data_IF_954802551045
#
_entry.id   IF_954802551045
#
_cell.length_a   1.000
_cell.length_b   1.000
_cell.length_c   1.000
_cell.angle_alpha   90.00
_cell.angle_beta   90.00
_cell.angle_gamma   90.00
#
_symmetry.space_group_name_H-M   'P 1'
#
loop_
_entity.id
_entity.type
_entity.pdbx_description
1 polymer ?
#
# COMPACT_ATOMS: atom_id res chain seq x y z
N UNK A 1 7.57 6.96 7.55
CA UNK A 1 8.04 6.02 7.30
C UNK A 1 7.55 6.11 6.02
N UNK A 2 8.91 5.79 4.80
CA UNK A 2 8.27 4.91 3.66
C UNK A 2 9.01 3.74 3.10
N UNK A 3 8.24 2.59 3.16
CA UNK A 3 8.91 1.41 2.48
C UNK A 3 8.76 1.27 1.43
N UNK A 4 9.48 1.10 0.17
CA UNK A 4 9.32 0.01 -1.10
C UNK A 4 9.27 -1.08 -0.55
N UNK A 5 8.77 -1.80 -1.66
CA UNK A 5 8.95 -3.33 -1.77
C UNK A 5 8.75 -3.62 -3.07
N UNK A 6 9.54 -4.68 -3.21
CA UNK A 6 9.49 -5.44 -4.41
C UNK A 6 8.97 -7.14 -3.81
N UNK A 7 7.76 -7.26 -4.05
CA UNK A 7 7.42 -9.24 -3.71
C UNK A 7 7.88 -9.77 -4.82
N UNK A 8 8.40 -11.24 -4.50
CA UNK A 8 9.00 -12.34 -5.28
C UNK A 8 7.75 -12.31 -6.11
N UNK A 9 7.81 -13.10 -7.61
CA UNK A 9 6.99 -13.25 -8.56
C UNK A 9 6.13 -14.58 -7.96
N UNK A 10 5.24 -14.96 -8.55
CA UNK A 10 4.45 -16.03 -8.80
C UNK A 10 4.85 -17.52 -9.24
N UNK A 11 6.09 -17.42 -9.36
CA UNK A 11 7.02 -18.60 -9.71
C UNK A 11 7.73 -18.69 -8.51
N UNK A 12 8.14 -18.09 -8.00
CA UNK A 12 9.10 -17.63 -6.76
C UNK A 12 8.56 -18.96 -5.64
N UNK A 13 9.89 -19.77 -5.25
CA UNK A 13 9.30 -20.64 -3.91
C UNK A 13 8.84 -20.42 -2.64
N UNK A 14 8.23 -20.89 -2.34
CA UNK A 14 7.26 -21.03 -0.75
C UNK A 14 8.80 -20.33 0.06
N UNK A 15 9.94 -20.59 0.20
CA UNK A 15 10.98 -19.93 1.02
C UNK A 15 11.10 -18.84 0.75
N UNK A 16 11.08 -18.59 -0.40
CA UNK A 16 11.52 -16.97 -0.93
C UNK A 16 10.89 -16.28 -0.51
N UNK A 17 9.19 -16.64 -0.42
CA UNK A 17 7.94 -15.70 -0.10
C UNK A 17 8.36 -15.23 1.25
N UNK A 18 8.01 -16.44 2.01
CA UNK A 18 8.91 -16.53 3.47
C UNK A 18 9.44 -15.60 4.19
N UNK A 19 10.66 -15.64 3.45
CA UNK A 19 11.36 -14.84 3.41
C UNK A 19 11.24 -13.44 3.52
N UNK A 20 10.76 -12.75 2.48
CA UNK A 20 10.34 -11.59 2.06
C UNK A 20 9.53 -10.86 2.94
N UNK A 21 8.06 -11.72 3.40
CA UNK A 21 7.23 -11.47 4.57
C UNK A 21 8.27 -11.55 5.93
N UNK A 22 9.40 -11.74 6.25
CA UNK A 22 9.83 -12.02 7.54
C UNK A 22 11.14 -10.98 7.25
N UNK A 23 11.61 -10.35 6.68
CA UNK A 23 12.46 -8.93 6.27
C UNK A 23 11.90 -8.09 5.80
N UNK A 24 9.87 -8.04 5.82
CA UNK A 24 9.55 -6.43 5.59
C UNK A 24 8.87 -6.65 7.18
N UNK A 25 8.79 -7.69 7.70
CA UNK A 25 8.21 -7.48 9.20
C UNK A 25 8.81 -6.66 10.02
N UNK A 26 10.70 -6.85 9.95
CA UNK A 26 11.50 -6.38 11.06
C UNK A 26 11.25 -4.11 10.87
N UNK A 27 11.84 -3.91 9.74
CA UNK A 27 10.96 -2.69 9.77
C UNK A 27 9.54 -1.95 10.24
N UNK A 28 8.77 -3.03 10.21
CA UNK A 28 7.81 -2.89 11.24
C UNK A 28 7.39 -2.72 12.49
N UNK A 29 8.44 -4.10 12.83
CA UNK A 29 8.35 -4.28 14.73
C UNK A 29 9.48 -2.97 15.07
N UNK A 30 10.49 -2.10 14.06
CA UNK A 30 11.05 -0.92 14.87
C UNK A 30 10.65 0.13 14.66
N UNK A 31 9.27 0.33 14.00
CA UNK A 31 8.11 1.87 13.85
C UNK A 31 7.49 1.87 14.60
N UNK A 32 7.30 3.11 15.66
CA UNK A 32 6.59 3.44 16.98
C UNK A 32 5.20 3.33 16.05
N UNK A 33 3.63 3.02 16.53
CA UNK A 33 2.92 2.83 16.07
C UNK A 33 2.19 3.94 15.80
N UNK A 34 2.32 5.02 16.71
CA UNK A 34 2.22 6.23 15.97
C UNK A 34 2.70 7.24 15.05
N UNK A 35 3.64 6.62 14.95
CA UNK A 35 4.74 7.10 13.14
C UNK A 35 3.55 6.82 12.10
N UNK A 36 3.10 7.90 10.99
CA UNK A 36 3.02 7.41 9.66
C UNK A 36 4.00 6.40 8.97
N UNK A 37 3.10 5.58 8.52
CA UNK A 37 4.00 4.53 8.15
C UNK A 37 3.15 3.97 6.45
N UNK A 38 3.70 4.00 5.63
CA UNK A 38 3.69 3.69 4.11
C UNK A 38 4.60 2.83 4.09
N UNK A 39 3.94 1.77 3.49
CA UNK A 39 4.71 0.26 2.05
C UNK A 39 4.09 0.50 1.01
N UNK A 40 4.76 0.59 -0.15
CA UNK A 40 4.33 1.11 -1.34
C UNK A 40 5.47 -0.36 -2.58
N UNK A 41 4.74 -0.57 -3.50
CA UNK A 41 5.62 -1.16 -4.18
C UNK A 41 4.54 -2.20 -5.13
N UNK A 42 5.05 -3.03 -5.79
CA UNK A 42 4.67 -4.24 -6.75
C UNK A 42 4.96 -5.50 -5.96
N UNK A 43 3.68 -6.08 -5.67
CA UNK A 43 3.10 -7.24 -4.55
C UNK A 43 3.07 -7.93 -5.41
N UNK A 44 3.27 -8.84 -6.40
CA UNK A 44 3.21 -9.45 -7.08
C UNK A 44 2.26 -10.66 -6.68
N UNK A 45 0.96 -9.93 -6.49
CA UNK A 45 -0.45 -10.10 -5.82
C UNK A 45 -1.36 -9.29 -6.50
N UNK A 46 -2.69 -9.99 -6.31
CA UNK A 46 -3.98 -10.40 -6.93
C UNK A 46 -4.70 -10.18 -5.60
N UNK A 47 -5.21 -8.81 -4.66
CA UNK A 47 -6.33 -8.62 -3.90
C UNK A 47 -7.46 -8.44 -4.08
N UNK A 48 -7.84 -8.68 -5.05
CA UNK A 48 -9.01 -8.55 -6.07
C UNK A 48 -10.40 -7.68 -5.58
N UNK A 49 -11.36 -8.11 -5.85
CA UNK A 49 -12.88 -7.04 -5.44
C UNK A 49 -13.48 -7.56 -3.87
N UNK A 50 -13.00 -8.84 -3.68
CA UNK A 50 -13.95 -8.89 -2.14
C UNK A 50 -13.15 -8.50 -0.78
N UNK A 51 -14.14 -7.77 -0.47
CA UNK A 51 -13.97 -6.96 0.39
C UNK A 51 -13.25 -7.35 2.10
N UNK A 52 -12.66 -7.25 2.49
CA UNK A 52 -11.82 -7.70 3.73
C UNK A 52 -12.06 -6.57 5.34
N UNK A 53 -12.98 -6.94 6.00
CA UNK A 53 -13.14 -5.49 6.86
C UNK A 53 -11.82 -5.20 7.46
N UNK A 54 -11.43 -4.17 7.98
CA UNK A 54 -10.33 -3.80 8.44
C UNK A 54 -9.48 -3.15 7.28
N UNK A 55 -9.24 -4.15 6.34
CA UNK A 55 -7.93 -4.04 5.63
C UNK A 55 -8.40 -3.48 3.75
N UNK A 56 -9.00 -3.91 3.45
CA UNK A 56 -10.11 -3.66 2.09
C UNK A 56 -11.34 -3.34 2.05
N UNK A 57 -11.02 -2.38 0.89
CA UNK A 57 -12.52 -2.58 0.77
C UNK A 57 -12.87 -3.38 -1.13
N UNK A 58 -14.28 -3.08 -1.39
CA UNK A 58 -14.09 -4.08 -2.90
C UNK A 58 -14.51 -3.75 -4.09
N UNK A 59 -13.42 -2.45 -4.04
CA UNK A 59 -13.02 -1.60 -5.18
C UNK A 59 -11.87 -1.90 -6.09
N UNK A 60 -11.11 -3.04 -5.79
CA UNK A 60 -10.36 -3.75 -6.19
C UNK A 60 -10.43 -4.51 -7.72
N UNK A 61 -9.61 -4.81 -8.31
CA UNK A 61 -9.56 -5.68 -9.30
C UNK A 61 -9.84 -6.67 -9.77
N UNK A 62 -10.64 -7.69 -10.39
CA UNK A 62 -10.55 -8.78 -10.60
C UNK A 62 -10.58 -10.14 -9.22
N UNK A 63 -10.26 -10.94 -9.07
CA UNK A 63 -10.27 -11.94 -8.31
C UNK A 63 -8.92 -12.25 -7.47
N UNK A 64 -9.11 -12.63 -6.21
CA UNK A 64 -7.98 -12.86 -5.23
C UNK A 64 -7.32 -13.61 -5.48
N UNK A 65 -5.72 -14.17 -5.82
CA UNK A 65 -4.66 -14.85 -6.09
C UNK A 65 -4.35 -15.42 -4.34
N UNK A 66 -3.70 -16.55 -4.54
CA UNK A 66 -2.75 -17.16 -3.41
C UNK A 66 -1.77 -16.40 -2.44
N UNK A 67 -1.60 -15.50 -3.46
CA UNK A 67 -0.43 -14.01 -3.00
C UNK A 67 -1.10 -12.47 -2.92
N UNK A 68 -1.96 -12.50 -3.07
CA UNK A 68 -3.50 -11.63 -2.64
C UNK A 68 -3.70 -12.20 -1.27
N UNK A 69 -4.17 -13.69 -1.11
CA UNK A 69 -4.56 -13.52 0.41
C UNK A 69 -3.46 -13.29 1.43
N UNK A 70 -2.37 -13.87 0.55
CA UNK A 70 -1.08 -13.83 1.89
C UNK A 70 -0.85 -12.14 1.80
N UNK A 71 -0.79 -11.38 1.07
CA UNK A 71 -0.84 -10.06 1.27
C UNK A 71 -1.64 -9.67 2.30
N UNK A 72 -2.95 -10.02 2.34
CA UNK A 72 -4.27 -9.63 3.15
C UNK A 72 -3.87 -10.21 4.19
N UNK A 73 -3.45 -11.61 4.70
CA UNK A 73 -3.07 -12.49 5.90
C UNK A 73 -1.89 -11.11 6.37
N UNK A 74 -1.05 -10.77 5.97
CA UNK A 74 0.02 -9.80 6.13
C UNK A 74 -0.12 -8.74 6.84
N UNK A 75 -1.49 -8.02 6.04
CA UNK A 75 -2.19 -6.73 6.57
C UNK A 75 -3.00 -6.70 7.66
N UNK A 76 -3.81 -7.79 8.14
CA UNK A 76 -4.13 -8.22 9.37
C UNK A 76 -3.32 -8.33 10.62
N UNK A 77 -2.39 -9.11 10.02
CA UNK A 77 -1.49 -9.63 11.89
C UNK A 77 -0.44 -8.00 11.91
N UNK A 78 -0.68 -7.21 10.97
CA UNK A 78 0.14 -5.50 11.54
C UNK A 78 -0.70 -4.70 11.11
N UNK A 79 -2.10 -4.66 11.51
CA UNK A 79 -2.93 -3.60 11.00
C UNK A 79 -2.65 -2.09 10.22
N UNK A 80 -2.37 -2.79 8.95
CA UNK A 80 -2.51 -2.15 7.70
C UNK A 80 -3.77 -2.66 6.85
N UNK A 81 -3.81 -1.82 6.32
CA UNK A 81 -4.89 -1.24 5.26
C UNK A 81 -4.12 -0.91 3.77
N UNK A 82 -5.22 -1.68 2.57
CA UNK A 82 -4.27 -2.02 1.55
C UNK A 82 -5.50 -0.27 0.93
N UNK A 83 -4.27 0.73 0.41
CA UNK A 83 -5.69 2.14 0.81
C UNK A 83 -6.03 2.49 -0.49
N UNK A 84 -4.96 1.54 -2.03
CA UNK A 84 -5.40 2.15 -3.05
C UNK A 84 -6.94 1.28 -3.46
N UNK A 85 -7.18 0.12 -3.12
CA UNK A 85 -8.48 -0.52 -3.12
C UNK A 85 -9.81 -0.03 -1.95
N UNK A 86 -9.81 1.03 -1.13
CA UNK A 86 -10.74 1.41 -0.12
C UNK A 86 -11.45 1.90 -0.91
N UNK A 87 -11.40 2.58 -2.04
CA UNK A 87 -12.36 3.74 -1.93
C UNK A 87 -12.76 3.36 -3.83
N UNK A 88 -13.56 3.92 -4.46
CA UNK A 88 -14.40 3.56 -5.50
C UNK A 88 -13.02 4.33 -6.44
N UNK A 89 -12.89 3.70 -7.81
CA UNK A 89 -11.94 4.10 -9.05
C UNK A 89 -12.84 4.23 -10.13
N UNK A 90 -12.55 4.70 -11.33
CA UNK A 90 -12.89 4.28 -12.50
C UNK A 90 -11.59 3.05 -13.15
N UNK A 91 -12.58 2.04 -13.33
CA UNK A 91 -11.85 0.82 -13.97
C UNK A 91 -10.51 1.24 -14.64
N UNK A 92 -10.62 2.21 -15.55
CA UNK A 92 -9.14 1.97 -16.07
C UNK A 92 -8.34 2.43 -15.28
N UNK A 93 -8.29 2.80 -13.72
CA UNK A 93 -7.77 3.44 -12.93
C UNK A 93 -7.13 2.39 -12.14
N UNK A 94 -8.09 0.89 -12.39
CA UNK A 94 -7.47 0.06 -11.17
C UNK A 94 -6.19 -1.21 -11.69
N UNK A 95 -6.03 -1.45 -13.13
CA UNK A 95 -4.55 -2.00 -13.83
C UNK A 95 -3.94 -1.30 -13.21
N UNK A 96 -2.56 -2.14 -13.08
CA UNK A 96 -1.23 -1.26 -12.51
C UNK A 96 -0.04 -2.13 -13.83
N UNK A 97 -0.72 -2.87 -13.94
CA UNK A 97 0.60 -3.95 -15.29
C UNK A 97 -0.05 -4.32 -16.15
N UNK A 98 0.47 -4.58 -17.27
CA UNK A 98 0.17 -4.88 -18.77
C UNK A 98 0.60 -6.12 -19.31
N UNK A 99 0.43 -7.13 -19.48
CA UNK A 99 1.38 -8.27 -20.12
C UNK A 99 2.00 -7.77 -21.28
N UNK A 100 2.96 -8.49 -21.78
CA UNK A 100 3.64 -8.25 -22.98
C UNK A 100 2.89 -8.15 -24.46
N UNK A 101 2.08 -8.84 -24.43
CA UNK A 101 1.08 -9.24 -25.90
C UNK A 101 -0.45 -8.13 -25.49
N UNK A 102 -0.41 -7.01 -24.29
CA UNK A 102 -1.12 -6.47 -24.57
C UNK A 102 -2.66 -6.79 -24.00
N UNK A 103 -2.45 -8.33 -23.58
CA UNK A 103 -3.95 -9.00 -23.52
C UNK A 103 -4.14 -9.08 -22.33
N UNK A 104 -3.90 -8.93 -20.84
CA UNK A 104 -3.67 -9.09 -19.81
C UNK A 104 -3.00 -7.89 -19.45
N UNK A 105 -4.64 -7.08 -18.33
CA UNK A 105 -3.94 -6.25 -17.38
C UNK A 105 -4.66 -6.69 -15.86
N UNK A 106 -4.03 -6.41 -15.05
CA UNK A 106 -3.75 -7.10 -13.11
C UNK A 106 -3.44 -5.57 -12.66
N UNK A 107 -4.33 -5.71 -11.46
CA UNK A 107 -3.53 -5.35 -10.34
C UNK A 107 -2.61 -5.37 -9.20
N UNK A 108 -1.26 -5.16 -9.71
CA UNK A 108 -0.50 -5.95 -8.17
C UNK A 108 0.54 -4.85 -7.56
N UNK A 109 -0.14 -3.73 -7.40
CA UNK A 109 1.02 -2.49 -7.29
C UNK A 109 -0.03 -1.84 -6.08
N UNK A 110 0.32 -1.79 -4.78
CA UNK A 110 -0.49 -1.56 -3.68
C UNK A 110 0.27 -0.67 -2.98
N UNK A 111 -0.56 0.24 -2.26
CA UNK A 111 -0.33 1.23 -1.23
C UNK A 111 -0.79 0.95 -0.05
N UNK A 112 0.13 0.21 1.08
CA UNK A 112 -0.24 -0.39 2.72
C UNK A 112 0.35 1.13 3.03
N UNK A 113 -0.79 1.45 4.28
CA UNK A 113 -0.92 2.14 5.37
C UNK A 113 -1.54 1.64 6.76
N UNK A 114 -0.35 1.96 7.91
CA UNK A 114 -1.62 1.77 9.05
C UNK A 114 -3.06 2.58 8.95
N UNK A 115 -3.48 1.27 9.60
CA UNK A 115 -4.85 1.35 9.64
C UNK A 115 -5.69 2.75 10.19
N UNK A 116 -4.63 2.71 11.69
CA UNK A 116 -4.84 4.72 12.09
C UNK A 116 -4.88 5.93 11.07
N UNK A 117 -4.43 5.52 9.93
CA UNK A 117 -4.04 6.93 9.11
C UNK A 117 -4.33 6.92 7.90
N UNK A 118 -5.44 5.70 7.79
CA UNK A 118 -6.53 5.44 6.45
C UNK A 118 -6.92 6.50 5.95
N UNK A 119 -7.33 7.45 6.79
CA UNK A 119 -7.75 8.77 6.52
C UNK A 119 -6.98 10.04 5.93
N UNK A 120 -5.98 9.75 5.93
CA UNK A 120 -5.31 9.98 5.08
C UNK A 120 -5.12 10.33 3.92
N UNK A 121 -5.66 8.68 3.60
CA UNK A 121 -5.36 8.88 1.98
C UNK A 121 -6.72 9.52 1.04
N UNK A 122 -6.16 10.54 0.68
CA UNK A 122 -7.04 11.29 -0.48
C UNK A 122 -7.28 11.35 -1.39
N UNK A 123 -6.83 10.50 -2.44
CA UNK A 123 -6.88 10.41 -3.47
C UNK A 123 -5.55 9.81 -4.55
N UNK A 124 -5.75 8.41 -5.30
CA UNK A 124 -5.19 8.19 -6.49
C UNK A 124 -5.63 8.59 -7.56
N UNK A 125 -4.28 9.01 -8.59
CA UNK A 125 -4.21 9.06 -9.73
C UNK A 125 -3.51 8.23 -10.35
N UNK A 126 -4.20 7.71 -11.67
CA UNK A 126 -2.98 6.93 -12.31
C UNK A 126 -2.60 7.89 -13.10
N UNK A 127 -1.49 8.12 -14.02
CA UNK A 127 -1.09 8.72 -15.27
C UNK A 127 -1.20 7.82 -16.33
N UNK A 128 -2.37 8.18 -16.96
CA UNK A 128 -1.52 7.84 -18.60
C UNK A 128 -0.48 7.26 -19.32
N UNK A 129 0.42 8.39 -18.55
CA UNK A 129 2.30 8.98 -18.83
C UNK A 129 3.11 7.87 -19.52
N UNK A 130 2.94 7.04 -20.64
CA UNK A 130 3.91 6.21 -21.10
C UNK A 130 5.35 6.54 -20.67
N UNK A 131 5.70 5.84 -19.25
CA UNK A 131 6.95 6.02 -18.61
C UNK A 131 8.14 4.60 -19.27
N UNK A 132 8.04 3.81 -20.71
CA UNK A 132 8.73 2.83 -20.63
C UNK A 132 8.46 1.66 -20.02
N UNK A 133 7.41 1.18 -18.93
CA UNK A 133 7.27 0.27 -18.20
C UNK A 133 5.92 -0.49 -18.71
N UNK A 134 5.87 -1.92 -18.52
CA UNK A 134 5.11 -2.74 -18.17
C UNK A 134 3.89 -2.36 -17.26
N UNK A 135 4.62 -1.72 -15.82
CA UNK A 135 3.92 -0.66 -14.95
C UNK A 135 3.25 0.64 -15.64
N UNK A 136 2.01 0.76 -15.00
CA UNK A 136 1.55 2.14 -14.81
C UNK A 136 1.70 3.00 -13.41
N UNK A 137 1.68 4.30 -13.63
CA UNK A 137 2.48 4.99 -12.31
C UNK A 137 0.99 5.32 -11.75
N UNK A 138 1.32 4.96 -10.39
CA UNK A 138 0.48 4.91 -9.32
C UNK A 138 1.00 6.26 -8.77
N UNK A 139 -0.35 6.74 -8.27
CA UNK A 139 0.40 8.15 -7.90
C UNK A 139 -0.66 8.46 -6.61
N UNK A 140 -0.37 8.53 -5.34
CA UNK A 140 -1.05 8.55 -3.75
C UNK A 140 -0.70 9.63 -3.10
N UNK A 141 -2.12 10.58 -2.65
CA UNK A 141 -2.28 11.82 -2.25
C UNK A 141 -2.29 11.48 -0.54
N UNK A 142 -1.62 11.68 -0.20
CA UNK A 142 -1.92 12.19 1.54
C UNK A 142 -2.06 13.73 1.88
N UNK A 143 -3.34 13.51 3.05
CA UNK A 143 -3.14 14.83 3.90
C UNK A 143 -2.70 14.77 5.21
N UNK A 144 -1.42 15.28 5.38
CA UNK A 144 -0.91 15.15 7.11
C UNK A 144 -1.23 16.73 7.43
N UNK A 145 -1.60 16.15 8.60
CA UNK A 145 -2.22 17.55 9.51
C UNK A 145 -1.24 17.21 10.69
N UNK A 146 -0.37 18.22 10.52
CA UNK A 146 0.70 18.49 11.76
C UNK A 146 0.13 19.65 12.59
N UNK A 147 0.45 18.79 13.66
CA UNK A 147 0.24 19.58 15.19
C UNK A 147 0.85 20.50 15.28
N UNK A 148 0.27 22.13 15.13
CA UNK A 148 1.12 23.15 15.66
C UNK A 148 2.04 22.89 16.98
N UNK A 149 3.37 23.05 17.02
CA UNK A 149 4.24 22.85 18.03
C UNK A 149 3.81 23.80 18.84
N UNK A 150 3.09 24.02 20.20
CA UNK A 150 3.30 25.19 21.11
C UNK A 150 4.27 25.99 20.90
N UNK A 151 3.97 27.37 21.16
CA UNK A 151 5.64 28.08 21.76
C UNK A 151 6.39 27.41 22.60
N UNK A 152 7.22 27.43 22.57
CA UNK A 152 7.84 27.29 24.27
C UNK A 152 7.35 28.53 24.99
N UNK A 153 6.89 27.92 26.39
CA UNK A 153 6.80 28.45 27.44
C UNK A 153 8.02 29.42 27.62
N UNK A 154 8.04 30.56 27.43
CA UNK A 154 8.72 31.52 27.79
C UNK A 154 9.35 31.35 29.03
N UNK A 155 10.46 31.22 29.89
CA UNK A 155 10.84 31.24 31.51
C UNK A 155 11.39 32.03 31.58
N UNK A 156 11.96 33.31 30.51
CA UNK A 156 12.48 34.23 30.59
C UNK A 156 11.74 35.28 31.58
N UNK A 157 10.45 34.84 32.07
CA UNK A 157 10.09 36.32 32.87
C UNK A 157 9.74 36.40 34.31
N UNK A 158 10.43 35.03 34.87
CA UNK A 158 10.16 34.19 36.29
C UNK A 158 11.68 35.52 36.84
N UNK A 159 11.53 36.47 37.48
CA UNK A 159 12.20 37.20 38.19
C UNK A 159 11.49 37.18 39.92
#
# INVERSE_FOLDING_TARGET
MVIQAYAPTSNAEEAEVVQFYEDLQDPLELTPKKDVLFIIGDWNAKAGSQETPGVTGKFGLGVQNEAGQRLIEFCQENALVIANILFQQHKRRLYTWTSPDGQYQSQTDYILCSQIWRSLYSQQKQDGADCGSDHELLIAKFRLKLKKVGKPLDHSGMT
#
